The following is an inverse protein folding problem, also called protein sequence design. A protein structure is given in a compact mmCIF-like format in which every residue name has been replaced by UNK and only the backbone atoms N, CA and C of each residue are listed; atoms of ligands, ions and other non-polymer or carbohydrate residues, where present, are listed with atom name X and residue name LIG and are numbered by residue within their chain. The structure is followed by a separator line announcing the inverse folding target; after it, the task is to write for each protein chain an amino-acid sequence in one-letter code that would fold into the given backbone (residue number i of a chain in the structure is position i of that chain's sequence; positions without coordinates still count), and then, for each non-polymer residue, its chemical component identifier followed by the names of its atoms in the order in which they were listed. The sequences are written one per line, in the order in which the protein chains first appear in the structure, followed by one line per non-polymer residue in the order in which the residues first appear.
data_IF_223962415696
#
_entry.id   IF_223962415696
#
_cell.length_a   1.000
_cell.length_b   1.000
_cell.length_c   1.000
_cell.angle_alpha   90.00
_cell.angle_beta   90.00
_cell.angle_gamma   90.00
#
_symmetry.space_group_name_H-M   'P 1'
#
loop_
_entity.id
_entity.type
_entity.pdbx_description
1 polymer ?
2 water ?
#
# COMPACT_ATOMS: atom_id res chain seq x y z
N UNK A 13 8.56 8.61 -4.06
CA UNK A 13 9.58 7.53 -3.93
C UNK A 13 9.75 6.75 -5.22
N UNK A 14 8.70 6.05 -5.64
CA UNK A 14 8.77 5.27 -6.85
C UNK A 14 7.74 5.67 -7.90
N UNK A 15 8.25 6.18 -9.03
CA UNK A 15 7.42 6.64 -10.16
C UNK A 15 7.72 5.94 -11.48
N UNK A 16 6.68 5.74 -12.28
CA UNK A 16 6.80 5.08 -13.58
C UNK A 16 6.65 6.20 -14.62
N UNK A 17 7.63 6.36 -15.50
CA UNK A 17 7.57 7.40 -16.53
C UNK A 17 7.58 6.83 -17.95
N UNK A 18 6.65 7.34 -18.77
CA UNK A 18 6.52 6.91 -20.16
C UNK A 18 6.85 8.10 -21.04
N UNK A 19 7.94 7.99 -21.81
CA UNK A 19 8.38 9.07 -22.70
C UNK A 19 8.04 8.75 -24.16
N UNK A 20 7.51 9.76 -24.85
CA UNK A 20 7.16 9.64 -26.26
C UNK A 20 8.21 10.38 -27.10
N UNK A 21 9.06 9.59 -27.75
CA UNK A 21 10.16 10.11 -28.59
C UNK A 21 9.72 11.05 -29.71
N UNK A 22 10.46 12.15 -29.84
CA UNK A 22 10.22 13.19 -30.83
C UNK A 22 10.96 12.92 -32.15
N UNK A 23 10.21 12.89 -33.25
CA UNK A 23 10.82 12.64 -34.54
C UNK A 23 11.53 13.88 -35.08
N UNK A 24 12.71 13.67 -35.65
CA UNK A 24 13.51 14.75 -36.23
C UNK A 24 14.43 14.16 -37.29
N UNK A 25 13.84 13.76 -38.40
CA UNK A 25 14.61 13.15 -39.47
C UNK A 25 14.64 11.65 -39.26
N UNK A 26 15.84 11.13 -39.02
CA UNK A 26 16.01 9.71 -38.79
C UNK A 26 16.32 9.54 -37.32
N UNK A 27 16.12 10.62 -36.57
CA UNK A 27 16.36 10.62 -35.13
C UNK A 27 15.09 10.76 -34.31
N UNK A 28 15.18 10.32 -33.06
CA UNK A 28 14.08 10.37 -32.11
C UNK A 28 14.69 10.75 -30.76
N UNK A 29 14.74 12.05 -30.47
CA UNK A 29 15.32 12.51 -29.21
C UNK A 29 14.44 12.30 -27.95
N UNK A 30 15.10 12.12 -26.81
CA UNK A 30 14.43 11.91 -25.52
C UNK A 30 14.53 13.12 -24.60
N UNK A 31 15.34 14.11 -24.99
CA UNK A 31 15.48 15.29 -24.17
C UNK A 31 16.11 15.09 -22.82
N UNK A 32 17.02 14.13 -22.71
CA UNK A 32 17.74 13.85 -21.46
C UNK A 32 18.86 12.86 -21.72
N UNK A 33 19.86 12.90 -20.85
CA UNK A 33 21.02 12.01 -20.93
C UNK A 33 21.15 11.27 -19.59
N UNK A 34 21.88 10.16 -19.61
CA UNK A 34 22.09 9.39 -18.41
C UNK A 34 23.56 9.25 -18.04
N UNK A 35 23.79 8.61 -16.89
CA UNK A 35 25.12 8.36 -16.39
C UNK A 35 25.04 7.14 -15.51
N UNK A 36 26.19 6.52 -15.22
CA UNK A 36 26.19 5.33 -14.38
C UNK A 36 26.49 4.02 -15.10
N UNK A 37 26.18 2.91 -14.44
CA UNK A 37 26.41 1.61 -15.03
C UNK A 37 27.57 0.93 -14.33
N UNK A 38 27.55 -0.41 -14.31
CA UNK A 38 28.60 -1.18 -13.65
C UNK A 38 29.97 -1.01 -14.30
N UNK A 39 29.99 -0.47 -15.52
CA UNK A 39 31.23 -0.24 -16.23
C UNK A 39 31.75 1.17 -15.96
N UNK A 40 31.09 1.87 -15.05
CA UNK A 40 31.50 3.23 -14.71
C UNK A 40 31.99 3.35 -13.28
N UNK A 41 32.63 4.47 -12.96
CA UNK A 41 33.14 4.72 -11.63
C UNK A 41 32.18 5.65 -10.89
N UNK A 42 31.38 5.12 -9.94
CA UNK A 42 30.40 5.87 -9.14
C UNK A 42 30.75 7.29 -8.66
N UNK A 43 32.03 7.60 -8.57
CA UNK A 43 32.47 8.90 -8.10
C UNK A 43 32.36 9.97 -9.18
N UNK A 44 32.18 9.54 -10.43
CA UNK A 44 32.05 10.45 -11.57
C UNK A 44 30.57 10.71 -11.88
N UNK A 45 29.72 9.96 -11.19
CA UNK A 45 28.28 10.07 -11.33
C UNK A 45 27.82 10.88 -10.12
N UNK A 46 27.61 12.20 -10.31
CA UNK A 46 27.18 13.12 -9.26
C UNK A 46 25.86 12.76 -8.57
N UNK A 47 25.32 11.58 -8.89
CA UNK A 47 24.05 11.17 -8.29
C UNK A 47 24.15 9.94 -7.43
N UNK A 48 25.18 9.13 -7.66
CA UNK A 48 25.38 7.92 -6.89
C UNK A 48 25.33 8.29 -5.40
N UNK A 49 24.94 7.34 -4.57
CA UNK A 49 24.86 7.59 -3.13
C UNK A 49 26.15 7.20 -2.44
N UNK A 50 26.95 6.37 -3.11
CA UNK A 50 28.22 5.92 -2.56
C UNK A 50 29.10 5.31 -3.61
N UNK A 51 30.19 4.69 -3.16
CA UNK A 51 31.15 4.05 -4.05
C UNK A 51 30.67 2.74 -4.64
N UNK A 52 29.60 2.19 -4.08
CA UNK A 52 29.05 0.92 -4.55
C UNK A 52 27.92 1.15 -5.54
N UNK A 53 27.33 2.34 -5.48
CA UNK A 53 26.23 2.70 -6.36
C UNK A 53 26.69 2.75 -7.81
N UNK A 54 26.44 1.67 -8.54
CA UNK A 54 26.81 1.54 -9.94
C UNK A 54 25.56 1.68 -10.82
N UNK A 55 24.50 2.26 -10.27
CA UNK A 55 23.25 2.42 -10.99
C UNK A 55 23.17 3.48 -12.10
N UNK A 56 22.07 3.45 -12.84
CA UNK A 56 21.83 4.38 -13.94
C UNK A 56 20.95 5.54 -13.47
N UNK A 57 21.46 6.76 -13.63
CA UNK A 57 20.72 7.93 -13.21
C UNK A 57 20.43 8.91 -14.36
N UNK A 58 19.60 9.89 -14.05
CA UNK A 58 19.26 10.90 -15.01
C UNK A 58 20.09 12.10 -14.59
N UNK A 59 21.22 12.28 -15.26
CA UNK A 59 22.13 13.36 -14.97
C UNK A 59 21.73 14.68 -15.63
N UNK A 60 20.93 14.61 -16.69
CA UNK A 60 20.53 15.79 -17.41
C UNK A 60 19.16 15.65 -18.09
N UNK A 61 18.41 16.74 -18.16
CA UNK A 61 17.11 16.73 -18.80
C UNK A 61 16.92 18.06 -19.57
N UNK A 62 16.50 17.97 -20.84
CA UNK A 62 16.26 19.13 -21.71
C UNK A 62 14.90 19.70 -21.35
N UNK A 63 14.74 21.01 -21.50
CA UNK A 63 13.48 21.67 -21.17
C UNK A 63 12.52 21.58 -22.36
N UNK A 64 11.28 21.17 -22.11
CA UNK A 64 10.35 21.03 -23.21
C UNK A 64 10.61 19.74 -23.95
N UNK A 65 11.72 19.10 -23.57
CA UNK A 65 12.11 17.84 -24.16
C UNK A 65 10.96 16.90 -23.88
N UNK A 66 10.85 15.77 -24.59
CA UNK A 66 9.74 14.86 -24.31
C UNK A 66 9.87 14.09 -23.01
N UNK A 67 11.02 14.24 -22.36
CA UNK A 67 11.31 13.57 -21.09
C UNK A 67 10.61 14.34 -19.98
N UNK A 68 10.97 15.61 -19.88
CA UNK A 68 10.41 16.51 -18.89
C UNK A 68 8.89 16.44 -18.98
N UNK A 69 8.40 16.46 -20.22
CA UNK A 69 6.97 16.40 -20.48
C UNK A 69 6.37 15.20 -19.78
N UNK A 70 7.02 14.06 -19.92
CA UNK A 70 6.55 12.82 -19.31
C UNK A 70 6.58 12.84 -17.78
N UNK A 71 7.56 13.53 -17.22
CA UNK A 71 7.71 13.62 -15.79
C UNK A 71 9.14 13.37 -15.35
N UNK A 72 10.00 13.00 -16.28
CA UNK A 72 11.40 12.73 -15.97
C UNK A 72 12.03 13.92 -15.23
N UNK A 73 12.84 13.61 -14.20
CA UNK A 73 13.52 14.59 -13.35
C UNK A 73 15.02 14.32 -13.30
N UNK A 74 15.78 15.29 -12.82
CA UNK A 74 17.25 15.13 -12.73
C UNK A 74 17.58 14.29 -11.48
N UNK A 75 18.44 13.29 -11.65
CA UNK A 75 18.81 12.45 -10.53
C UNK A 75 17.94 11.20 -10.45
N UNK A 76 16.80 11.23 -11.12
CA UNK A 76 15.90 10.11 -11.18
C UNK A 76 16.76 8.85 -11.34
N UNK A 77 16.38 7.74 -10.69
CA UNK A 77 17.12 6.46 -10.75
C UNK A 77 16.38 5.42 -11.58
N UNK A 78 16.84 5.20 -12.80
CA UNK A 78 16.22 4.24 -13.73
C UNK A 78 16.51 2.79 -13.32
N UNK A 79 15.47 2.08 -12.91
CA UNK A 79 15.61 0.68 -12.52
C UNK A 79 15.05 -0.12 -13.68
N UNK A 80 14.28 0.54 -14.52
CA UNK A 80 13.66 -0.13 -15.65
C UNK A 80 13.57 0.70 -16.94
N UNK A 81 13.50 -0.02 -18.06
CA UNK A 81 13.38 0.59 -19.37
C UNK A 81 12.55 -0.32 -20.26
N UNK A 82 11.30 0.07 -20.48
CA UNK A 82 10.35 -0.70 -21.28
C UNK A 82 10.23 -2.08 -20.64
N UNK A 83 10.48 -2.12 -19.34
CA UNK A 83 10.40 -3.35 -18.58
C UNK A 83 11.72 -4.06 -18.32
N UNK A 84 12.76 -3.65 -19.03
CA UNK A 84 14.07 -4.28 -18.87
C UNK A 84 14.79 -3.84 -17.61
N UNK A 85 15.46 -4.78 -16.96
CA UNK A 85 16.19 -4.50 -15.73
C UNK A 85 17.52 -3.79 -15.97
N UNK A 86 17.59 -2.53 -15.53
CA UNK A 86 18.80 -1.72 -15.70
C UNK A 86 19.57 -1.55 -14.42
N UNK A 87 19.36 -2.45 -13.47
CA UNK A 87 20.04 -2.37 -12.19
C UNK A 87 21.50 -2.79 -12.27
N UNK A 88 21.75 -3.93 -12.90
CA UNK A 88 23.12 -4.41 -13.03
C UNK A 88 23.60 -4.39 -14.46
N UNK A 89 23.50 -3.23 -15.11
CA UNK A 89 23.94 -3.13 -16.49
C UNK A 89 24.96 -2.02 -16.72
N UNK A 90 25.62 -2.10 -17.87
CA UNK A 90 26.62 -1.12 -18.22
C UNK A 90 25.94 0.10 -18.83
N UNK A 91 26.64 1.21 -18.78
CA UNK A 91 26.12 2.44 -19.33
C UNK A 91 25.61 2.21 -20.75
N UNK A 92 26.47 1.60 -21.57
CA UNK A 92 26.20 1.32 -22.97
C UNK A 92 25.06 0.34 -23.21
N UNK A 93 24.80 -0.53 -22.23
CA UNK A 93 23.72 -1.49 -22.34
C UNK A 93 22.41 -0.75 -22.11
N UNK A 94 22.51 0.30 -21.31
CA UNK A 94 21.37 1.14 -20.97
C UNK A 94 21.05 2.11 -22.10
N UNK A 95 22.04 2.89 -22.52
CA UNK A 95 21.84 3.87 -23.59
C UNK A 95 21.25 3.21 -24.82
N UNK A 96 21.62 1.94 -25.03
CA UNK A 96 21.15 1.11 -26.13
C UNK A 96 19.66 0.77 -25.98
N UNK A 97 19.22 0.55 -24.74
CA UNK A 97 17.82 0.22 -24.39
C UNK A 97 16.91 1.40 -24.66
N UNK A 98 17.46 2.58 -24.42
CA UNK A 98 16.74 3.82 -24.61
C UNK A 98 16.72 4.28 -26.06
N UNK A 99 17.89 4.30 -26.69
CA UNK A 99 18.00 4.77 -28.07
C UNK A 99 17.63 3.81 -29.20
N UNK A 100 16.78 2.81 -28.93
CA UNK A 100 16.39 1.89 -29.99
C UNK A 100 15.73 2.69 -31.09
N UNK A 101 16.11 2.42 -32.34
CA UNK A 101 15.60 3.08 -33.54
C UNK A 101 14.16 2.59 -33.83
N UNK A 102 13.94 1.29 -33.67
CA UNK A 102 12.65 0.66 -33.92
C UNK A 102 11.60 0.80 -32.80
N UNK A 103 11.84 1.74 -31.88
CA UNK A 103 10.94 2.01 -30.76
C UNK A 103 10.74 3.51 -30.58
N UNK A 104 9.49 3.95 -30.52
CA UNK A 104 9.15 5.37 -30.37
C UNK A 104 8.62 5.71 -28.99
N UNK A 105 8.28 4.70 -28.22
CA UNK A 105 7.77 4.85 -26.87
C UNK A 105 8.65 4.04 -25.93
N UNK A 106 9.19 4.72 -24.93
CA UNK A 106 10.04 4.03 -23.97
C UNK A 106 9.51 4.30 -22.57
N UNK A 107 9.34 3.23 -21.79
CA UNK A 107 8.85 3.37 -20.42
C UNK A 107 9.95 3.13 -19.40
N UNK A 108 10.03 4.03 -18.42
CA UNK A 108 11.04 3.92 -17.39
C UNK A 108 10.42 3.79 -16.00
N UNK A 109 11.11 3.05 -15.14
CA UNK A 109 10.68 2.84 -13.76
C UNK A 109 11.84 3.43 -12.97
N UNK A 110 11.56 4.45 -12.20
CA UNK A 110 12.58 5.13 -11.42
C UNK A 110 12.13 5.40 -10.00
N UNK A 111 13.10 5.71 -9.14
CA UNK A 111 12.85 6.06 -7.75
C UNK A 111 13.39 7.49 -7.68
N UNK A 112 13.14 8.23 -6.60
CA UNK A 112 13.64 9.61 -6.50
C UNK A 112 13.93 10.18 -5.10
N UNK B 13 -11.13 -6.71 2.07
CA UNK B 13 -11.08 -6.18 3.46
C UNK B 13 -10.44 -4.78 3.54
N UNK B 14 -10.21 -4.30 4.75
CA UNK B 14 -9.60 -2.99 4.96
C UNK B 14 -8.16 -3.00 4.44
N UNK B 15 -7.68 -1.84 3.99
CA UNK B 15 -6.31 -1.70 3.49
C UNK B 15 -5.84 -0.26 3.42
N UNK B 16 -4.56 -0.03 3.66
CA UNK B 16 -3.98 1.30 3.59
C UNK B 16 -3.27 1.38 2.24
N UNK B 17 -3.33 2.55 1.61
CA UNK B 17 -2.67 2.79 0.29
C UNK B 17 -1.98 4.16 0.34
N UNK B 18 -0.71 4.20 -0.06
CA UNK B 18 0.08 5.45 -0.05
C UNK B 18 0.37 5.85 -1.48
N UNK B 19 -0.38 6.82 -2.00
CA UNK B 19 -0.21 7.26 -3.39
C UNK B 19 0.65 8.51 -3.63
N UNK B 20 1.75 8.31 -4.37
CA UNK B 20 2.68 9.36 -4.72
C UNK B 20 2.29 9.89 -6.10
N UNK B 21 1.78 11.12 -6.16
CA UNK B 21 1.37 11.71 -7.43
C UNK B 21 2.52 11.94 -8.40
N UNK B 22 2.21 11.85 -9.68
CA UNK B 22 3.17 12.06 -10.76
C UNK B 22 2.92 13.44 -11.37
N UNK B 23 3.92 14.31 -11.29
CA UNK B 23 3.80 15.65 -11.83
C UNK B 23 4.24 15.71 -13.29
N UNK B 24 3.41 16.35 -14.10
CA UNK B 24 3.69 16.56 -15.50
C UNK B 24 3.43 18.05 -15.64
N UNK B 25 4.38 18.82 -15.12
CA UNK B 25 4.30 20.28 -15.17
C UNK B 25 3.53 20.89 -14.02
N UNK B 26 2.38 21.46 -14.36
CA UNK B 26 1.52 22.10 -13.37
C UNK B 26 0.54 21.06 -12.82
N UNK B 27 0.44 19.94 -13.54
CA UNK B 27 -0.45 18.84 -13.15
C UNK B 27 0.14 17.83 -12.17
N UNK B 28 -0.75 17.03 -11.58
CA UNK B 28 -0.40 15.97 -10.63
C UNK B 28 -1.38 14.84 -10.94
N UNK B 29 -0.85 13.72 -11.40
CA UNK B 29 -1.67 12.58 -11.78
C UNK B 29 -1.75 11.47 -10.71
N UNK B 30 -2.97 11.05 -10.41
CA UNK B 30 -3.20 9.99 -9.43
C UNK B 30 -3.24 8.65 -10.13
N UNK B 31 -3.81 8.61 -11.32
CA UNK B 31 -3.89 7.36 -12.04
C UNK B 31 -5.11 6.53 -11.68
N UNK B 32 -6.26 7.18 -11.51
CA UNK B 32 -7.51 6.47 -11.23
C UNK B 32 -8.69 7.43 -11.26
N UNK B 33 -9.89 6.87 -11.38
CA UNK B 33 -11.14 7.65 -11.41
C UNK B 33 -12.12 7.12 -10.36
N UNK B 34 -13.04 7.96 -9.92
CA UNK B 34 -14.00 7.57 -8.92
C UNK B 34 -15.47 7.83 -9.27
N UNK B 35 -16.35 7.01 -8.69
CA UNK B 35 -17.77 7.14 -8.90
C UNK B 35 -18.50 7.17 -7.55
N UNK B 36 -19.73 7.66 -7.55
CA UNK B 36 -20.50 7.70 -6.32
C UNK B 36 -20.65 9.05 -5.64
N UNK B 37 -21.11 9.02 -4.39
CA UNK B 37 -21.31 10.22 -3.62
C UNK B 37 -22.75 10.41 -3.23
N UNK B 38 -22.99 11.14 -2.14
CA UNK B 38 -24.33 11.37 -1.66
C UNK B 38 -25.21 12.06 -2.71
N UNK B 39 -24.60 12.88 -3.56
CA UNK B 39 -25.37 13.59 -4.60
C UNK B 39 -25.48 12.79 -5.89
N UNK B 40 -25.14 11.52 -5.83
CA UNK B 40 -25.17 10.67 -7.01
C UNK B 40 -26.14 9.49 -6.90
N UNK B 41 -26.70 9.09 -8.03
CA UNK B 41 -27.63 7.97 -8.09
C UNK B 41 -26.81 6.68 -7.91
N UNK B 42 -26.88 6.06 -6.72
CA UNK B 42 -26.14 4.83 -6.41
C UNK B 42 -26.17 3.73 -7.47
N UNK B 43 -27.06 3.87 -8.46
CA UNK B 43 -27.18 2.87 -9.52
C UNK B 43 -26.21 3.08 -10.66
N UNK B 44 -25.78 4.33 -10.83
CA UNK B 44 -24.85 4.65 -11.91
C UNK B 44 -23.50 4.03 -11.57
N UNK B 45 -23.23 3.94 -10.27
CA UNK B 45 -21.99 3.36 -9.73
C UNK B 45 -22.12 1.84 -9.71
N UNK B 46 -21.50 1.14 -10.68
CA UNK B 46 -21.55 -0.32 -10.77
C UNK B 46 -20.94 -1.06 -9.60
N UNK B 47 -20.44 -0.31 -8.62
CA UNK B 47 -19.80 -0.95 -7.49
C UNK B 47 -20.49 -0.72 -6.17
N UNK B 48 -21.69 -0.16 -6.20
CA UNK B 48 -22.40 0.08 -4.96
C UNK B 48 -23.02 -1.23 -4.49
N UNK B 49 -22.81 -1.57 -3.23
CA UNK B 49 -23.34 -2.81 -2.67
C UNK B 49 -24.85 -2.84 -2.67
N UNK B 50 -25.48 -1.73 -2.30
CA UNK B 50 -26.93 -1.68 -2.22
C UNK B 50 -27.59 -0.43 -2.81
N UNK B 51 -28.82 -0.14 -2.37
CA UNK B 51 -29.56 1.01 -2.88
C UNK B 51 -29.30 2.28 -2.05
N UNK B 52 -28.50 2.14 -1.01
CA UNK B 52 -28.17 3.27 -0.13
C UNK B 52 -26.65 3.47 -0.03
N UNK B 53 -25.90 2.83 -0.93
CA UNK B 53 -24.44 2.93 -0.91
C UNK B 53 -23.87 4.15 -1.63
N UNK B 54 -23.85 5.27 -0.90
CA UNK B 54 -23.35 6.56 -1.37
C UNK B 54 -21.82 6.58 -1.23
N UNK B 55 -21.21 5.41 -1.10
CA UNK B 55 -19.77 5.32 -0.95
C UNK B 55 -19.02 5.81 -2.18
N UNK B 56 -17.78 6.24 -1.97
CA UNK B 56 -16.90 6.73 -3.03
C UNK B 56 -16.13 5.50 -3.52
N UNK B 57 -16.31 5.13 -4.78
CA UNK B 57 -15.65 3.94 -5.35
C UNK B 57 -14.69 4.19 -6.52
N UNK B 58 -13.65 3.37 -6.62
CA UNK B 58 -12.68 3.44 -7.70
C UNK B 58 -13.31 2.69 -8.86
N UNK B 59 -13.72 3.45 -9.88
CA UNK B 59 -14.36 2.90 -11.06
C UNK B 59 -13.36 2.58 -12.18
N UNK B 60 -12.19 3.22 -12.13
CA UNK B 60 -11.15 3.02 -13.14
C UNK B 60 -9.76 3.28 -12.58
N UNK B 61 -8.78 2.51 -13.01
CA UNK B 61 -7.40 2.67 -12.56
C UNK B 61 -6.40 2.64 -13.73
N UNK B 62 -5.83 3.80 -14.04
CA UNK B 62 -4.87 3.91 -15.13
C UNK B 62 -3.73 2.94 -14.94
N UNK B 63 -3.64 1.98 -15.86
CA UNK B 63 -2.59 0.97 -15.83
C UNK B 63 -1.19 1.54 -15.98
N UNK B 64 -0.36 1.31 -14.97
CA UNK B 64 0.99 1.81 -14.98
C UNK B 64 1.10 3.11 -14.20
N UNK B 65 -0.04 3.60 -13.69
CA UNK B 65 -0.06 4.85 -12.94
C UNK B 65 0.38 4.74 -11.51
N UNK B 66 0.51 5.87 -10.80
CA UNK B 66 0.94 5.90 -9.40
C UNK B 66 0.01 5.20 -8.42
N UNK B 67 -1.23 5.02 -8.85
CA UNK B 67 -2.27 4.35 -8.07
C UNK B 67 -2.12 2.85 -8.15
N UNK B 68 -1.70 2.36 -9.31
CA UNK B 68 -1.48 0.93 -9.49
C UNK B 68 -0.28 0.52 -8.65
N UNK B 69 0.77 1.33 -8.71
CA UNK B 69 1.99 1.07 -7.97
C UNK B 69 1.70 1.11 -6.48
N UNK B 70 0.78 1.98 -6.10
CA UNK B 70 0.40 2.16 -4.72
C UNK B 70 -0.50 1.03 -4.21
N UNK B 71 -1.15 0.31 -5.11
CA UNK B 71 -2.01 -0.81 -4.73
C UNK B 71 -3.51 -0.57 -4.80
N UNK B 72 -3.94 0.30 -5.70
CA UNK B 72 -5.35 0.60 -5.84
C UNK B 72 -5.98 -0.32 -6.90
N UNK B 73 -7.20 -0.79 -6.64
CA UNK B 73 -7.89 -1.66 -7.58
C UNK B 73 -9.33 -1.23 -7.79
N UNK B 74 -9.84 -1.49 -8.98
CA UNK B 74 -11.21 -1.10 -9.31
C UNK B 74 -12.14 -1.69 -8.25
N UNK B 75 -13.19 -0.94 -7.91
CA UNK B 75 -14.13 -1.40 -6.90
C UNK B 75 -13.75 -0.98 -5.49
N UNK B 76 -12.54 -0.48 -5.33
CA UNK B 76 -12.07 -0.05 -4.03
C UNK B 76 -12.92 1.11 -3.53
N UNK B 77 -13.44 0.96 -2.31
CA UNK B 77 -14.24 2.01 -1.71
C UNK B 77 -13.30 2.79 -0.80
N UNK B 78 -13.09 4.07 -1.11
CA UNK B 78 -12.22 4.91 -0.29
C UNK B 78 -13.03 5.36 0.92
N UNK B 79 -12.64 4.87 2.09
CA UNK B 79 -13.33 5.23 3.31
C UNK B 79 -12.74 6.49 3.88
N UNK B 80 -11.47 6.71 3.58
CA UNK B 80 -10.76 7.86 4.11
C UNK B 80 -9.69 8.35 3.15
N UNK B 81 -9.45 9.65 3.15
CA UNK B 81 -8.42 10.25 2.31
C UNK B 81 -7.62 11.22 3.17
N UNK B 82 -6.54 10.73 3.79
CA UNK B 82 -5.67 11.55 4.65
C UNK B 82 -6.33 11.91 6.00
N UNK B 83 -7.22 11.05 6.47
CA UNK B 83 -7.92 11.33 7.72
C UNK B 83 -9.32 11.88 7.43
N UNK B 84 -9.51 12.35 6.19
CA UNK B 84 -10.80 12.90 5.74
C UNK B 84 -11.81 11.80 5.50
N UNK B 85 -12.77 11.69 6.40
CA UNK B 85 -13.81 10.70 6.21
C UNK B 85 -14.46 10.96 4.85
N UNK B 86 -14.62 9.90 4.08
CA UNK B 86 -15.21 9.99 2.75
C UNK B 86 -16.55 9.28 2.61
N UNK B 87 -17.02 8.70 3.69
CA UNK B 87 -18.28 7.96 3.70
C UNK B 87 -19.53 8.77 3.30
N UNK B 88 -19.83 9.81 4.08
CA UNK B 88 -21.00 10.64 3.82
C UNK B 88 -20.62 11.96 3.15
N UNK B 89 -19.94 11.87 2.01
CA UNK B 89 -19.47 13.05 1.27
C UNK B 89 -19.97 13.05 -0.17
N UNK B 90 -20.11 14.22 -0.77
CA UNK B 90 -20.54 14.31 -2.16
C UNK B 90 -19.41 13.80 -3.05
N UNK B 91 -19.65 13.87 -4.35
CA UNK B 91 -18.70 13.43 -5.35
C UNK B 91 -17.60 14.47 -5.50
N UNK B 92 -18.00 15.73 -5.55
CA UNK B 92 -17.05 16.83 -5.69
C UNK B 92 -16.21 17.03 -4.44
N UNK B 93 -16.77 16.64 -3.28
CA UNK B 93 -16.05 16.77 -2.03
C UNK B 93 -14.88 15.81 -1.99
N UNK B 94 -15.06 14.65 -2.61
CA UNK B 94 -14.02 13.61 -2.67
C UNK B 94 -12.94 13.96 -3.68
N UNK B 95 -13.37 14.30 -4.91
CA UNK B 95 -12.45 14.65 -5.98
C UNK B 95 -11.65 15.91 -5.64
N UNK B 96 -12.19 16.72 -4.74
CA UNK B 96 -11.51 17.92 -4.29
C UNK B 96 -10.32 17.52 -3.38
N UNK B 97 -10.57 16.59 -2.47
CA UNK B 97 -9.53 16.16 -1.55
C UNK B 97 -8.41 15.38 -2.21
N UNK B 98 -8.73 14.78 -3.35
CA UNK B 98 -7.76 14.00 -4.09
C UNK B 98 -6.90 14.81 -5.06
N UNK B 99 -7.44 15.91 -5.56
CA UNK B 99 -6.71 16.69 -6.55
C UNK B 99 -6.03 17.99 -6.15
N UNK B 100 -5.95 18.30 -4.86
CA UNK B 100 -5.27 19.53 -4.45
C UNK B 100 -3.83 19.50 -4.97
N UNK B 101 -3.37 20.60 -5.56
CA UNK B 101 -2.01 20.67 -6.11
C UNK B 101 -0.95 20.83 -5.05
N UNK B 102 -1.31 21.49 -3.94
CA UNK B 102 -0.36 21.68 -2.86
C UNK B 102 -0.03 20.34 -2.24
N UNK B 103 -0.61 19.25 -2.77
CA UNK B 103 -0.35 17.91 -2.26
C UNK B 103 0.09 16.96 -3.37
N UNK B 104 1.33 16.48 -3.25
CA UNK B 104 1.93 15.56 -4.21
C UNK B 104 1.77 14.11 -3.75
N UNK B 105 1.27 13.95 -2.52
CA UNK B 105 1.06 12.64 -1.92
C UNK B 105 -0.31 12.57 -1.25
N UNK B 106 -1.00 11.45 -1.46
CA UNK B 106 -2.30 11.23 -0.87
C UNK B 106 -2.30 9.83 -0.27
N UNK B 107 -2.82 9.71 0.95
CA UNK B 107 -2.90 8.44 1.68
C UNK B 107 -4.35 8.04 1.91
N UNK B 108 -4.75 6.93 1.31
CA UNK B 108 -6.12 6.44 1.42
C UNK B 108 -6.33 5.28 2.40
N UNK B 109 -7.60 5.06 2.73
CA UNK B 109 -8.00 3.99 3.62
C UNK B 109 -9.17 3.39 2.84
N UNK B 110 -8.99 2.18 2.33
CA UNK B 110 -10.02 1.59 1.51
C UNK B 110 -10.53 0.25 2.01
N UNK B 111 -11.50 -0.28 1.28
CA UNK B 111 -12.11 -1.57 1.57
C UNK B 111 -12.36 -2.23 0.23
N UNK B 112 -12.24 -3.56 0.18
CA UNK B 112 -12.44 -4.31 -1.06
C UNK B 112 -12.97 -5.73 -0.85
N UNK B 113 -13.69 -6.25 -1.84
CA UNK B 113 -14.25 -7.60 -1.76
C UNK B 113 -13.50 -8.56 -2.69
N UNK C 13 3.64 -6.95 -12.62
CA UNK C 13 3.50 -5.51 -12.26
C UNK C 13 4.22 -5.21 -10.94
N UNK C 14 4.78 -4.00 -10.85
CA UNK C 14 5.46 -3.56 -9.63
C UNK C 14 4.37 -2.84 -8.83
N UNK C 15 4.14 -3.30 -7.59
CA UNK C 15 3.12 -2.76 -6.70
C UNK C 15 3.52 -2.74 -5.23
N UNK C 16 2.89 -1.87 -4.45
CA UNK C 16 3.19 -1.80 -3.01
C UNK C 16 2.17 -2.63 -2.22
N UNK C 17 2.63 -3.26 -1.14
CA UNK C 17 1.76 -4.06 -0.31
C UNK C 17 1.93 -3.69 1.16
N UNK C 18 0.84 -3.25 1.80
CA UNK C 18 0.88 -2.88 3.21
C UNK C 18 0.29 -4.00 4.05
N UNK C 19 1.06 -4.46 5.02
CA UNK C 19 0.58 -5.50 5.90
C UNK C 19 0.73 -5.08 7.35
N UNK C 20 -0.30 -5.35 8.13
CA UNK C 20 -0.30 -5.05 9.54
C UNK C 20 -0.22 -6.41 10.18
N UNK C 21 0.84 -6.61 10.97
CA UNK C 21 1.08 -7.88 11.64
C UNK C 21 -0.04 -8.16 12.64
N UNK C 22 -0.18 -9.41 13.03
CA UNK C 22 -1.20 -9.80 14.01
C UNK C 22 -0.56 -9.81 15.40
N UNK C 23 -1.37 -9.67 16.43
CA UNK C 23 -0.86 -9.66 17.79
C UNK C 23 -1.18 -10.98 18.48
N UNK C 24 -0.15 -11.73 18.87
CA UNK C 24 -0.35 -12.98 19.57
C UNK C 24 0.27 -12.88 20.95
N UNK C 25 -0.11 -11.83 21.65
CA UNK C 25 0.39 -11.61 22.99
C UNK C 25 1.64 -10.78 22.94
N UNK C 26 2.79 -11.44 22.78
CA UNK C 26 4.08 -10.77 22.71
C UNK C 26 4.62 -11.02 21.31
N UNK C 27 3.73 -11.46 20.42
CA UNK C 27 4.12 -11.77 19.05
C UNK C 27 3.44 -10.91 18.03
N UNK C 28 4.15 -10.69 16.93
CA UNK C 28 3.66 -9.92 15.81
C UNK C 28 3.77 -10.90 14.64
N UNK C 29 2.69 -11.65 14.41
CA UNK C 29 2.66 -12.64 13.35
C UNK C 29 2.55 -12.03 11.95
N UNK C 30 3.46 -12.46 11.06
CA UNK C 30 3.50 -12.00 9.69
C UNK C 30 2.58 -12.88 8.85
N UNK C 31 2.55 -14.16 9.18
CA UNK C 31 1.72 -15.11 8.47
C UNK C 31 2.19 -15.45 7.06
N UNK C 32 3.50 -15.54 6.88
CA UNK C 32 4.08 -15.89 5.59
C UNK C 32 5.60 -16.01 5.77
N UNK C 33 6.20 -16.98 5.09
CA UNK C 33 7.64 -17.19 5.19
C UNK C 33 8.28 -16.90 3.83
N UNK C 34 9.59 -16.67 3.83
CA UNK C 34 10.28 -16.34 2.59
C UNK C 34 11.34 -17.31 2.13
N UNK C 35 11.67 -17.19 0.84
CA UNK C 35 12.70 -18.00 0.23
C UNK C 35 13.62 -17.04 -0.53
N UNK C 36 14.92 -17.34 -0.58
CA UNK C 36 15.84 -16.48 -1.27
C UNK C 36 17.00 -15.98 -0.43
N UNK C 37 17.66 -14.94 -0.92
CA UNK C 37 18.80 -14.39 -0.23
C UNK C 37 20.04 -14.80 -1.00
N UNK C 38 21.14 -14.08 -0.77
CA UNK C 38 22.39 -14.35 -1.45
C UNK C 38 23.14 -15.59 -0.98
N UNK C 39 23.18 -15.76 0.35
CA UNK C 39 23.85 -16.88 0.99
C UNK C 39 23.19 -18.24 0.68
N UNK C 40 22.02 -18.18 0.05
CA UNK C 40 21.23 -19.36 -0.31
C UNK C 40 21.47 -19.77 -1.76
N UNK C 41 21.29 -21.06 -2.03
CA UNK C 41 21.45 -21.61 -3.37
C UNK C 41 20.13 -21.45 -4.12
N UNK C 42 20.12 -20.61 -5.17
CA UNK C 42 18.91 -20.34 -5.97
C UNK C 42 18.00 -21.52 -6.27
N UNK C 43 18.57 -22.65 -6.69
CA UNK C 43 17.79 -23.83 -7.00
C UNK C 43 16.82 -24.18 -5.86
N UNK C 44 17.29 -24.08 -4.63
CA UNK C 44 16.47 -24.37 -3.46
C UNK C 44 15.25 -23.45 -3.49
N UNK C 45 15.37 -22.37 -4.24
CA UNK C 45 14.31 -21.40 -4.42
C UNK C 45 13.68 -21.74 -5.75
N UNK C 46 12.43 -22.22 -5.73
CA UNK C 46 11.74 -22.57 -6.97
C UNK C 46 11.16 -21.36 -7.71
N UNK C 47 11.30 -20.17 -7.12
CA UNK C 47 10.78 -18.97 -7.76
C UNK C 47 11.89 -18.12 -8.36
N UNK C 48 13.13 -18.47 -8.01
CA UNK C 48 14.28 -17.75 -8.50
C UNK C 48 14.27 -17.91 -10.00
N UNK C 49 14.14 -16.79 -10.72
CA UNK C 49 14.14 -16.78 -12.17
C UNK C 49 15.27 -17.58 -12.78
N UNK C 50 16.42 -17.57 -12.12
CA UNK C 50 17.58 -18.27 -12.64
C UNK C 50 18.66 -18.50 -11.60
N UNK C 51 19.78 -19.08 -12.03
CA UNK C 51 20.92 -19.39 -11.15
C UNK C 51 21.54 -18.15 -10.51
N UNK C 52 21.22 -16.98 -11.06
CA UNK C 52 21.77 -15.74 -10.54
C UNK C 52 20.78 -14.99 -9.66
N UNK C 53 19.59 -15.55 -9.46
CA UNK C 53 18.55 -14.92 -8.65
C UNK C 53 18.68 -15.13 -7.14
N UNK C 54 19.42 -14.23 -6.49
CA UNK C 54 19.65 -14.26 -5.05
C UNK C 54 18.68 -13.29 -4.38
N UNK C 55 17.50 -13.16 -4.97
CA UNK C 55 16.47 -12.27 -4.47
C UNK C 55 15.55 -12.93 -3.47
N UNK C 56 14.72 -12.10 -2.83
CA UNK C 56 13.77 -12.55 -1.83
C UNK C 56 12.39 -12.71 -2.44
N UNK C 57 11.83 -13.91 -2.26
CA UNK C 57 10.52 -14.28 -2.77
C UNK C 57 9.60 -14.78 -1.65
N UNK C 58 8.29 -14.70 -1.89
CA UNK C 58 7.30 -15.18 -0.95
C UNK C 58 7.09 -16.63 -1.36
N UNK C 59 7.51 -17.56 -0.49
CA UNK C 59 7.38 -18.99 -0.76
C UNK C 59 6.14 -19.61 -0.10
N UNK C 60 5.62 -18.95 0.93
CA UNK C 60 4.43 -19.45 1.63
C UNK C 60 3.63 -18.34 2.30
N UNK C 61 2.32 -18.35 2.06
CA UNK C 61 1.38 -17.39 2.63
C UNK C 61 0.32 -18.13 3.45
N UNK C 62 0.24 -17.80 4.74
CA UNK C 62 -0.70 -18.42 5.67
C UNK C 62 -2.15 -18.13 5.29
N UNK C 63 -2.86 -19.19 4.96
CA UNK C 63 -4.26 -19.15 4.54
C UNK C 63 -5.11 -18.53 5.64
N UNK C 64 -5.42 -17.24 5.49
CA UNK C 64 -6.22 -16.52 6.47
C UNK C 64 -5.36 -15.54 7.22
N UNK C 65 -4.05 -15.63 7.01
CA UNK C 65 -3.11 -14.73 7.65
C UNK C 65 -3.08 -13.29 7.14
N UNK C 66 -2.46 -12.37 7.92
CA UNK C 66 -2.35 -10.95 7.60
C UNK C 66 -1.71 -10.59 6.26
N UNK C 67 -0.78 -11.42 5.82
CA UNK C 67 -0.09 -11.21 4.56
C UNK C 67 -1.10 -11.50 3.44
N UNK C 68 -2.02 -12.42 3.72
CA UNK C 68 -3.05 -12.79 2.76
C UNK C 68 -4.14 -11.71 2.74
N UNK C 69 -4.35 -11.06 3.88
CA UNK C 69 -5.33 -9.99 4.01
C UNK C 69 -4.72 -8.69 3.48
N UNK C 70 -3.45 -8.75 3.10
CA UNK C 70 -2.75 -7.58 2.57
C UNK C 70 -2.61 -7.68 1.05
N UNK C 71 -3.05 -8.80 0.49
CA UNK C 71 -2.99 -9.00 -0.94
C UNK C 71 -1.76 -9.74 -1.43
N UNK C 72 -0.92 -10.21 -0.51
CA UNK C 72 0.28 -10.93 -0.90
C UNK C 72 -0.07 -12.29 -1.49
N UNK C 73 0.87 -12.87 -2.22
CA UNK C 73 0.69 -14.16 -2.85
C UNK C 73 2.03 -14.83 -2.88
N UNK C 74 2.03 -16.13 -3.19
CA UNK C 74 3.24 -16.93 -3.29
C UNK C 74 3.90 -16.66 -4.64
N UNK C 75 5.22 -16.54 -4.63
CA UNK C 75 5.94 -16.24 -5.86
C UNK C 75 6.38 -14.79 -5.88
N UNK C 76 5.60 -13.92 -5.25
CA UNK C 76 5.91 -12.50 -5.17
C UNK C 76 7.35 -12.16 -4.80
N UNK C 77 8.00 -11.32 -5.60
CA UNK C 77 9.38 -10.93 -5.35
C UNK C 77 9.42 -9.66 -4.53
N UNK C 78 9.94 -9.77 -3.32
CA UNK C 78 10.03 -8.61 -2.46
C UNK C 78 11.25 -7.81 -2.85
N UNK C 79 11.03 -6.58 -3.25
CA UNK C 79 12.11 -5.69 -3.66
C UNK C 79 12.59 -4.82 -2.51
N UNK C 80 11.71 -4.52 -1.57
CA UNK C 80 12.07 -3.67 -0.42
C UNK C 80 11.18 -3.84 0.80
N UNK C 81 11.76 -3.76 1.99
CA UNK C 81 11.02 -3.90 3.24
C UNK C 81 11.22 -2.64 4.08
N UNK C 82 10.29 -1.69 3.92
CA UNK C 82 10.30 -0.41 4.63
C UNK C 82 11.31 0.59 4.08
N UNK C 83 11.45 0.62 2.76
CA UNK C 83 12.39 1.53 2.14
C UNK C 83 13.81 1.02 2.26
N UNK C 84 13.96 -0.30 2.20
CA UNK C 84 15.27 -0.93 2.30
C UNK C 84 15.38 -2.04 1.25
N UNK C 85 16.39 -1.94 0.40
CA UNK C 85 16.65 -2.90 -0.68
C UNK C 85 16.75 -4.36 -0.22
N UNK C 86 16.02 -5.23 -0.91
CA UNK C 86 16.05 -6.66 -0.62
C UNK C 86 16.57 -7.39 -1.85
N UNK C 87 17.38 -6.70 -2.65
CA UNK C 87 17.94 -7.25 -3.89
C UNK C 87 19.25 -8.01 -3.67
N UNK C 88 20.09 -7.52 -2.77
CA UNK C 88 21.36 -8.17 -2.47
C UNK C 88 21.52 -8.38 -0.96
N UNK C 89 20.51 -9.00 -0.36
CA UNK C 89 20.53 -9.25 1.06
C UNK C 89 20.49 -10.73 1.38
N UNK C 90 21.00 -11.07 2.55
CA UNK C 90 21.02 -12.45 3.00
C UNK C 90 19.64 -12.75 3.57
N UNK C 91 19.31 -14.03 3.60
CA UNK C 91 18.02 -14.49 4.12
C UNK C 91 17.74 -13.82 5.46
N UNK C 92 18.69 -13.94 6.40
CA UNK C 92 18.54 -13.36 7.73
C UNK C 92 18.36 -11.85 7.76
N UNK C 93 18.92 -11.15 6.79
CA UNK C 93 18.78 -9.70 6.70
C UNK C 93 17.38 -9.33 6.25
N UNK C 94 16.82 -10.16 5.37
CA UNK C 94 15.47 -9.91 4.88
C UNK C 94 14.46 -10.29 5.95
N UNK C 95 14.73 -11.39 6.64
CA UNK C 95 13.87 -11.89 7.71
C UNK C 95 14.01 -10.97 8.93
N UNK C 96 15.23 -10.51 9.20
CA UNK C 96 15.44 -9.62 10.32
C UNK C 96 14.50 -8.42 10.18
N UNK C 97 14.59 -7.70 9.04
CA UNK C 97 13.75 -6.52 8.78
C UNK C 97 12.24 -6.75 8.71
N UNK C 98 11.80 -7.92 8.27
CA UNK C 98 10.38 -8.19 8.18
C UNK C 98 9.78 -8.58 9.54
N UNK C 99 10.63 -8.91 10.49
CA UNK C 99 10.13 -9.32 11.81
C UNK C 99 10.62 -8.50 12.99
N UNK C 100 10.82 -7.21 12.81
CA UNK C 100 11.27 -6.38 13.93
C UNK C 100 10.18 -6.26 14.99
N UNK C 101 10.60 -6.19 16.25
CA UNK C 101 9.67 -6.08 17.39
C UNK C 101 8.89 -4.75 17.44
N UNK C 102 9.61 -3.63 17.26
CA UNK C 102 9.02 -2.29 17.32
C UNK C 102 8.24 -1.80 16.10
N UNK C 103 7.75 -2.73 15.28
CA UNK C 103 6.98 -2.34 14.11
C UNK C 103 5.82 -3.31 13.84
N UNK C 104 4.60 -2.86 14.11
CA UNK C 104 3.40 -3.66 13.90
C UNK C 104 2.95 -3.63 12.46
N UNK C 105 3.67 -2.86 11.65
CA UNK C 105 3.34 -2.73 10.24
C UNK C 105 4.60 -2.82 9.40
N UNK C 106 4.49 -3.51 8.26
CA UNK C 106 5.61 -3.64 7.34
C UNK C 106 5.13 -3.42 5.90
N UNK C 107 5.66 -2.38 5.26
CA UNK C 107 5.31 -2.06 3.87
C UNK C 107 6.30 -2.63 2.89
N UNK C 108 5.79 -3.50 2.02
CA UNK C 108 6.60 -4.16 1.01
C UNK C 108 6.47 -3.52 -0.36
N UNK C 109 7.42 -3.86 -1.22
CA UNK C 109 7.43 -3.40 -2.59
C UNK C 109 7.77 -4.69 -3.30
N UNK C 110 6.84 -5.18 -4.09
CA UNK C 110 7.04 -6.43 -4.80
C UNK C 110 6.84 -6.23 -6.28
N UNK C 111 7.17 -7.28 -7.03
CA UNK C 111 6.99 -7.32 -8.47
C UNK C 111 6.31 -8.68 -8.63
N UNK C 112 5.07 -8.67 -9.13
CA UNK C 112 4.32 -9.91 -9.30
C UNK C 112 4.51 -10.55 -10.66
N UNK D 14 -5.29 2.56 12.64
CA UNK D 14 -6.02 1.33 12.23
C UNK D 14 -5.20 0.04 12.42
N UNK D 15 -5.83 -0.98 13.01
CA UNK D 15 -5.22 -2.28 13.29
C UNK D 15 -6.30 -3.39 13.33
N UNK D 16 -5.91 -4.63 13.03
CA UNK D 16 -6.84 -5.77 13.05
C UNK D 16 -6.58 -6.64 14.28
N UNK D 17 -7.35 -6.42 15.34
CA UNK D 17 -7.22 -7.18 16.58
C UNK D 17 -8.00 -8.48 16.49
N UNK D 18 -7.40 -9.56 16.99
CA UNK D 18 -8.07 -10.87 16.98
C UNK D 18 -8.14 -11.47 18.38
N UNK D 19 -9.22 -11.18 19.12
CA UNK D 19 -9.41 -11.68 20.48
C UNK D 19 -9.86 -13.15 20.63
N UNK D 20 -9.25 -13.85 21.58
CA UNK D 20 -9.61 -15.22 21.87
C UNK D 20 -10.24 -15.15 23.23
N UNK D 21 -11.50 -15.53 23.28
CA UNK D 21 -12.24 -15.43 24.51
C UNK D 21 -11.88 -16.41 25.62
N UNK D 22 -11.87 -15.85 26.84
CA UNK D 22 -11.59 -16.58 28.07
C UNK D 22 -12.92 -17.22 28.49
N UNK D 23 -12.87 -18.40 29.12
CA UNK D 23 -14.09 -19.10 29.52
C UNK D 23 -14.41 -19.00 31.02
N UNK D 24 -15.68 -19.21 31.36
CA UNK D 24 -16.14 -19.15 32.74
C UNK D 24 -17.41 -20.01 32.83
N UNK D 25 -17.29 -21.25 32.38
CA UNK D 25 -18.44 -22.13 32.37
C UNK D 25 -19.26 -21.90 31.14
N UNK D 26 -20.36 -21.16 31.29
CA UNK D 26 -21.19 -20.88 30.12
C UNK D 26 -20.75 -19.64 29.39
N UNK D 27 -20.15 -18.71 30.12
CA UNK D 27 -19.72 -17.47 29.48
C UNK D 27 -18.30 -17.46 28.93
N UNK D 28 -18.15 -16.72 27.84
CA UNK D 28 -16.88 -16.52 27.16
C UNK D 28 -16.65 -15.05 27.45
N UNK D 29 -15.46 -14.72 27.91
CA UNK D 29 -15.11 -13.36 28.26
C UNK D 29 -14.35 -12.63 27.17
N UNK D 30 -14.66 -11.36 26.98
CA UNK D 30 -14.00 -10.53 26.00
C UNK D 30 -12.99 -9.67 26.72
N UNK D 31 -13.38 -9.23 27.91
CA UNK D 31 -12.48 -8.40 28.69
C UNK D 31 -12.41 -6.92 28.35
N UNK D 32 -13.52 -6.36 27.87
CA UNK D 32 -13.59 -4.93 27.57
C UNK D 32 -15.04 -4.53 27.40
N UNK D 33 -15.31 -3.26 27.63
CA UNK D 33 -16.66 -2.75 27.51
C UNK D 33 -16.68 -1.64 26.50
N UNK D 34 -17.81 -1.49 25.81
CA UNK D 34 -18.00 -0.47 24.79
C UNK D 34 -19.05 0.59 25.20
N UNK D 35 -19.14 1.63 24.37
CA UNK D 35 -20.10 2.70 24.60
C UNK D 35 -20.41 3.32 23.25
N UNK D 36 -21.35 4.26 23.21
CA UNK D 36 -21.69 4.88 21.95
C UNK D 36 -22.84 4.18 21.23
N UNK D 37 -22.77 4.21 19.90
CA UNK D 37 -23.81 3.63 19.08
C UNK D 37 -24.67 4.76 18.55
N UNK D 38 -25.23 4.56 17.36
CA UNK D 38 -26.07 5.57 16.73
C UNK D 38 -27.49 5.68 17.32
N UNK D 39 -27.71 5.10 18.51
CA UNK D 39 -29.03 5.13 19.18
C UNK D 39 -29.00 5.86 20.51
N UNK D 40 -27.86 6.45 20.83
CA UNK D 40 -27.73 7.18 22.09
C UNK D 40 -27.00 8.50 21.98
N UNK D 41 -27.11 9.31 23.04
CA UNK D 41 -26.51 10.63 23.13
C UNK D 41 -24.98 10.57 23.21
N UNK D 42 -24.29 10.90 22.11
CA UNK D 42 -22.83 10.87 22.02
C UNK D 42 -22.20 11.64 23.18
N UNK D 43 -22.85 12.73 23.58
CA UNK D 43 -22.40 13.59 24.67
C UNK D 43 -21.98 12.79 25.88
N UNK D 44 -22.61 11.64 26.04
CA UNK D 44 -22.32 10.73 27.15
C UNK D 44 -21.11 9.83 26.86
N UNK D 45 -20.78 9.66 25.60
CA UNK D 45 -19.61 8.90 25.19
C UNK D 45 -18.48 9.88 25.24
N UNK D 46 -17.56 9.70 26.19
CA UNK D 46 -16.44 10.62 26.30
C UNK D 46 -15.35 10.46 25.25
N UNK D 47 -15.45 9.41 24.46
CA UNK D 47 -14.46 9.16 23.41
C UNK D 47 -14.98 9.61 22.06
N UNK D 48 -16.16 10.21 22.07
CA UNK D 48 -16.76 10.73 20.86
C UNK D 48 -15.90 11.93 20.50
N UNK D 49 -15.56 12.04 19.22
CA UNK D 49 -14.75 13.14 18.71
C UNK D 49 -15.54 14.43 18.83
N UNK D 50 -16.79 14.38 18.38
CA UNK D 50 -17.66 15.53 18.39
C UNK D 50 -19.13 15.13 18.53
N UNK D 51 -20.02 16.12 18.58
CA UNK D 51 -21.46 15.88 18.74
C UNK D 51 -22.07 14.91 17.74
N UNK D 52 -21.59 14.93 16.50
CA UNK D 52 -22.14 14.05 15.45
C UNK D 52 -21.52 12.65 15.41
N UNK D 53 -20.56 12.38 16.30
CA UNK D 53 -19.88 11.08 16.34
C UNK D 53 -20.67 10.02 17.11
N UNK D 54 -21.30 9.11 16.36
CA UNK D 54 -22.10 8.04 16.95
C UNK D 54 -21.35 6.69 16.85
N UNK D 55 -20.04 6.75 17.01
CA UNK D 55 -19.21 5.56 16.91
C UNK D 55 -19.13 4.70 18.15
N UNK D 56 -18.70 3.45 17.92
CA UNK D 56 -18.51 2.46 18.99
C UNK D 56 -17.06 2.53 19.46
N UNK D 57 -16.88 2.79 20.76
CA UNK D 57 -15.54 2.88 21.31
C UNK D 57 -15.32 1.90 22.45
N UNK D 58 -14.05 1.68 22.78
CA UNK D 58 -13.64 0.80 23.87
C UNK D 58 -13.53 1.67 25.12
N UNK D 59 -14.51 1.55 26.02
CA UNK D 59 -14.55 2.33 27.26
C UNK D 59 -13.68 1.84 28.42
N UNK D 60 -13.43 0.53 28.48
CA UNK D 60 -12.61 -0.06 29.55
C UNK D 60 -12.02 -1.35 29.05
N UNK D 61 -10.90 -1.74 29.64
CA UNK D 61 -10.24 -2.98 29.29
C UNK D 61 -9.77 -3.67 30.57
N UNK D 62 -10.18 -4.92 30.76
CA UNK D 62 -9.79 -5.73 31.93
C UNK D 62 -8.27 -5.79 32.02
N UNK D 63 -7.75 -5.88 33.24
CA UNK D 63 -6.32 -5.96 33.45
C UNK D 63 -5.78 -7.37 33.18
N UNK D 64 -5.40 -7.62 31.93
CA UNK D 64 -4.87 -8.93 31.56
C UNK D 64 -5.79 -9.80 30.73
N UNK D 65 -7.01 -9.32 30.49
CA UNK D 65 -8.00 -10.07 29.72
C UNK D 65 -7.67 -10.29 28.25
N UNK D 66 -8.34 -11.24 27.59
CA UNK D 66 -8.08 -11.51 26.17
C UNK D 66 -8.09 -10.26 25.29
N UNK D 67 -8.72 -9.19 25.80
CA UNK D 67 -8.78 -7.94 25.06
C UNK D 67 -7.38 -7.35 25.06
N UNK D 68 -6.95 -6.89 26.23
CA UNK D 68 -5.63 -6.29 26.43
C UNK D 68 -4.50 -7.10 25.80
N UNK D 69 -4.62 -8.43 25.84
CA UNK D 69 -3.61 -9.32 25.28
C UNK D 69 -3.47 -9.12 23.78
N UNK D 70 -4.57 -9.34 23.06
CA UNK D 70 -4.61 -9.21 21.61
C UNK D 70 -4.17 -7.84 21.07
N UNK D 71 -4.08 -6.84 21.95
CA UNK D 71 -3.65 -5.51 21.53
C UNK D 71 -4.64 -4.38 21.67
N UNK D 72 -5.86 -4.70 22.10
CA UNK D 72 -6.93 -3.72 22.26
C UNK D 72 -6.70 -2.72 23.41
N UNK D 73 -6.79 -1.43 23.08
CA UNK D 73 -6.59 -0.33 24.03
C UNK D 73 -7.84 0.53 24.14
N UNK D 74 -7.97 1.21 25.28
CA UNK D 74 -9.11 2.09 25.52
C UNK D 74 -9.11 3.22 24.49
N UNK D 75 -10.28 3.53 23.95
CA UNK D 75 -10.40 4.61 22.99
C UNK D 75 -10.25 4.24 21.53
N UNK D 76 -10.35 2.95 21.22
CA UNK D 76 -10.24 2.54 19.82
C UNK D 76 -11.61 2.73 19.18
N UNK D 77 -11.64 2.93 17.88
CA UNK D 77 -12.91 3.10 17.19
C UNK D 77 -13.23 1.81 16.47
N UNK D 78 -14.12 1.00 17.03
CA UNK D 78 -14.46 -0.24 16.37
C UNK D 78 -15.30 0.13 15.14
N UNK D 79 -14.65 0.13 13.98
CA UNK D 79 -15.35 0.47 12.75
C UNK D 79 -15.92 -0.77 12.10
N UNK D 80 -15.52 -1.92 12.60
CA UNK D 80 -16.00 -3.17 12.05
C UNK D 80 -15.69 -4.34 12.96
N UNK D 81 -16.73 -5.11 13.29
CA UNK D 81 -16.56 -6.28 14.14
C UNK D 81 -16.83 -7.52 13.31
N UNK D 82 -15.76 -8.14 12.82
CA UNK D 82 -15.84 -9.33 11.97
C UNK D 82 -16.42 -9.01 10.60
N UNK D 83 -15.71 -8.18 9.83
CA UNK D 83 -16.18 -7.84 8.49
C UNK D 83 -17.54 -7.18 8.48
N UNK D 84 -17.98 -6.71 9.64
CA UNK D 84 -19.26 -6.04 9.78
C UNK D 84 -19.03 -4.57 10.10
N UNK D 85 -19.46 -3.72 9.17
CA UNK D 85 -19.30 -2.27 9.29
C UNK D 85 -20.07 -1.70 10.49
N UNK D 86 -19.35 -1.55 11.60
CA UNK D 86 -19.89 -1.04 12.86
C UNK D 86 -19.91 0.47 12.95
N UNK D 87 -19.69 1.14 11.83
CA UNK D 87 -19.65 2.60 11.83
C UNK D 87 -20.99 3.31 11.92
N UNK D 88 -22.07 2.55 11.83
CA UNK D 88 -23.42 3.12 11.92
C UNK D 88 -24.41 2.13 12.52
N UNK D 89 -24.03 1.55 13.66
CA UNK D 89 -24.86 0.57 14.33
C UNK D 89 -25.34 1.07 15.70
N UNK D 90 -26.33 0.38 16.27
CA UNK D 90 -26.84 0.74 17.58
C UNK D 90 -25.95 0.04 18.58
N UNK D 91 -25.99 0.50 19.82
CA UNK D 91 -25.18 -0.11 20.87
C UNK D 91 -25.35 -1.64 20.82
N UNK D 92 -26.61 -2.07 20.87
CA UNK D 92 -26.97 -3.48 20.86
C UNK D 92 -26.64 -4.26 19.60
N UNK D 93 -26.70 -3.61 18.44
CA UNK D 93 -26.36 -4.29 17.20
C UNK D 93 -24.90 -4.72 17.24
N UNK D 94 -24.08 -3.90 17.87
CA UNK D 94 -22.65 -4.14 17.98
C UNK D 94 -22.30 -5.06 19.14
N UNK D 95 -23.04 -4.94 20.23
CA UNK D 95 -22.79 -5.79 21.40
C UNK D 95 -23.20 -7.24 21.13
N UNK D 96 -24.14 -7.43 20.19
CA UNK D 96 -24.60 -8.75 19.83
C UNK D 96 -23.53 -9.49 19.03
N UNK D 97 -23.06 -8.88 17.95
CA UNK D 97 -22.02 -9.50 17.13
C UNK D 97 -20.79 -9.77 17.99
N UNK D 98 -20.62 -8.98 19.03
CA UNK D 98 -19.49 -9.12 19.95
C UNK D 98 -19.59 -10.28 20.93
N UNK D 99 -20.72 -10.35 21.64
CA UNK D 99 -20.92 -11.37 22.66
C UNK D 99 -21.56 -12.70 22.29
N UNK D 100 -21.49 -13.06 21.01
CA UNK D 100 -22.05 -14.32 20.57
C UNK D 100 -21.38 -15.50 21.32
N UNK D 101 -22.22 -16.43 21.78
CA UNK D 101 -21.79 -17.63 22.52
C UNK D 101 -20.93 -18.57 21.67
N UNK D 102 -21.46 -18.93 20.50
CA UNK D 102 -20.80 -19.84 19.57
C UNK D 102 -19.45 -19.40 18.97
N UNK D 103 -18.97 -18.23 19.36
CA UNK D 103 -17.71 -17.73 18.82
C UNK D 103 -16.68 -17.54 19.93
N UNK D 104 -15.66 -18.40 19.94
CA UNK D 104 -14.60 -18.31 20.94
C UNK D 104 -13.51 -17.35 20.50
N UNK D 105 -13.70 -16.77 19.32
CA UNK D 105 -12.75 -15.82 18.77
C UNK D 105 -13.49 -14.71 18.05
N UNK D 106 -13.14 -13.46 18.36
CA UNK D 106 -13.75 -12.28 17.71
C UNK D 106 -12.70 -11.42 17.04
N UNK D 107 -13.00 -10.94 15.84
CA UNK D 107 -12.07 -10.09 15.08
C UNK D 107 -12.54 -8.66 14.90
N UNK D 108 -11.85 -7.74 15.57
CA UNK D 108 -12.16 -6.32 15.55
C UNK D 108 -11.29 -5.43 14.66
N UNK D 109 -11.94 -4.49 13.97
CA UNK D 109 -11.24 -3.51 13.12
C UNK D 109 -11.31 -2.22 13.90
N UNK D 110 -10.16 -1.69 14.27
CA UNK D 110 -10.14 -0.47 15.05
C UNK D 110 -9.31 0.63 14.40
N UNK D 111 -9.00 1.64 15.19
CA UNK D 111 -8.20 2.77 14.74
C UNK D 111 -7.90 3.66 15.94
N UNK D 112 -6.71 4.25 15.97
CA UNK D 112 -6.34 5.16 17.06
C UNK D 112 -5.24 6.13 16.64
#
# INVERSE_FOLDING_TARGET
AMSYTPGQPVTAVVQRVEIHKLRQGENLILGFSIGGGIDQDPSQNPFSEDKTDKGIYVTRVSEGGPAEIAGLQIGDKIMQVNGWDMTMVTHDQARKRLTKRSEEVVRLLVTRQ
AMSYTPGQPVTAVVQRVEIHKLRQGENLILGFSIGGGIDQDPSQNPFSEDKTDKGIYVTRVSEGGPAEIAGLQIGDKIMQVNGWDMTMVTHDQARKRLTKRSEEVVRLLVTRQ
AMSYTPGQPVTAVVQRVEIHKLRQGENLILGFSIGGGIDQDPSQNPFSEDKTDKGIYVTRVSEGGPAEIAGLQIGDKIMQVNGWDMTMVTHDQARKRLTKRSEEVVRLLVTRQ
AMSYTPGQPVTAVVQRVEIHKLRQGENLILGFSIGGGIDQDPSQNPFSEDKTDKGIYVTRVSEGGPAEIAGLQIGDKIMQVNGWDMTMVTHDQARKRLTKRSEEVVRLLVTRQ
#
